data_IF_308178627270
#
_entry.id   IF_308178627270
#
_cell.length_a   1.000
_cell.length_b   1.000
_cell.length_c   1.000
_cell.angle_alpha   90.00
_cell.angle_beta   90.00
_cell.angle_gamma   90.00
#
_symmetry.space_group_name_H-M   'P 1'
#
loop_
_entity.id
_entity.type
_entity.pdbx_description
1 polymer ?
#
# COMPACT_ATOMS: atom_id res chain seq x y z
N UNK A 1 -3.45 0.17 21.08
CA UNK A 1 -4.58 0.62 21.87
C UNK A 1 -5.14 1.31 21.89
N UNK A 2 -4.30 2.93 22.19
CA UNK A 2 -4.40 4.77 21.85
C UNK A 2 -4.97 4.93 20.33
N UNK A 3 -4.04 4.33 19.43
CA UNK A 3 -4.27 4.84 17.83
C UNK A 3 -5.81 4.31 17.76
N UNK A 4 -6.30 3.26 17.42
CA UNK A 4 -7.74 2.52 17.63
C UNK A 4 -8.83 3.66 17.73
N UNK A 5 -8.72 4.42 19.46
CA UNK A 5 -9.49 5.05 19.73
C UNK A 5 -9.52 6.44 19.01
N UNK A 6 -8.10 7.15 18.06
CA UNK A 6 -8.49 8.00 17.46
C UNK A 6 -8.76 8.12 16.31
N UNK A 7 -8.69 6.54 15.85
CA UNK A 7 -8.89 6.31 14.22
C UNK A 7 -10.70 5.81 14.01
N UNK A 8 -11.38 5.74 15.04
CA UNK A 8 -12.32 5.61 15.28
C UNK A 8 -13.05 6.59 15.43
N UNK A 9 -12.64 7.61 16.31
CA UNK A 9 -13.26 9.09 16.58
C UNK A 9 -12.91 10.20 15.05
N UNK A 10 -11.81 9.77 14.53
CA UNK A 10 -11.58 10.38 12.95
C UNK A 10 -12.94 9.97 11.99
N UNK A 11 -12.75 8.78 12.10
CA UNK A 11 -13.52 7.89 10.80
C UNK A 11 -15.35 8.32 11.22
N UNK A 12 -15.28 8.63 12.03
CA UNK A 12 -17.00 8.89 12.53
C UNK A 12 -17.34 10.66 12.04
N UNK A 13 -16.19 11.18 12.19
CA UNK A 13 -15.87 12.77 11.91
C UNK A 13 -16.17 12.58 10.36
N UNK A 14 -14.96 11.84 9.48
CA UNK A 14 -14.78 12.15 8.14
C UNK A 14 -16.18 11.65 7.28
N UNK A 15 -16.77 10.49 7.73
CA UNK A 15 -17.89 10.13 7.16
C UNK A 15 -19.42 10.87 7.40
N UNK A 16 -19.06 11.75 8.36
CA UNK A 16 -20.17 12.48 8.21
C UNK A 16 -19.65 13.80 7.38
N UNK A 17 -18.47 14.31 7.47
CA UNK A 17 -17.98 14.94 5.97
C UNK A 17 -19.17 15.05 4.86
N UNK A 18 -19.81 16.38 4.75
CA UNK A 18 -20.62 16.25 2.89
C UNK A 18 -19.82 16.21 1.72
N UNK A 19 -18.45 16.03 1.90
CA UNK A 19 -17.59 15.66 0.87
C UNK A 19 -17.14 14.10 0.27
N UNK A 20 -17.77 14.16 -0.92
CA UNK A 20 -17.76 12.46 -1.16
C UNK A 20 -16.23 11.91 -1.21
N UNK A 21 -15.14 12.48 -1.91
CA UNK A 21 -13.85 12.12 -1.56
C UNK A 21 -13.29 12.09 -0.18
N UNK A 22 -13.77 12.84 1.11
CA UNK A 22 -12.98 12.27 2.23
C UNK A 22 -14.43 11.29 2.68
N UNK A 23 -15.34 10.83 2.51
CA UNK A 23 -16.21 9.51 2.68
C UNK A 23 -15.59 8.43 2.00
N UNK A 24 -14.70 8.45 0.90
CA UNK A 24 -14.78 7.30 0.45
C UNK A 24 -13.20 7.09 0.95
N UNK A 25 -11.94 7.88 1.38
CA UNK A 25 -10.71 7.84 2.06
C UNK A 25 -11.04 7.31 3.33
N UNK A 26 -12.14 7.83 3.96
CA UNK A 26 -12.43 7.67 5.19
C UNK A 26 -12.53 6.10 4.95
N UNK A 27 -13.72 5.02 3.87
CA UNK A 27 -13.78 3.87 3.82
C UNK A 27 -12.75 2.96 3.56
N UNK A 28 -11.35 3.64 2.84
CA UNK A 28 -10.90 3.02 2.41
C UNK A 28 -9.30 2.71 3.57
N UNK A 29 -9.49 3.95 4.17
CA UNK A 29 -9.01 3.54 5.49
C UNK A 29 -9.40 2.26 6.51
N UNK A 30 -10.44 2.99 7.04
CA UNK A 30 -11.08 1.92 7.53
C UNK A 30 -11.10 0.34 7.43
N UNK A 31 -11.26 -0.08 5.73
CA UNK A 31 -10.85 -1.20 5.05
C UNK A 31 -9.44 -1.94 5.23
N UNK A 32 -8.69 -1.22 5.35
CA UNK A 32 -7.32 -1.32 5.53
C UNK A 32 -6.55 -1.07 7.23
N UNK A 33 -7.73 -1.02 8.03
CA UNK A 33 -7.18 -0.10 9.37
C UNK A 33 -6.16 -1.10 10.19
N UNK A 34 -6.57 -2.55 9.29
CA UNK A 34 -5.37 -3.66 10.63
C UNK A 34 -4.19 -3.92 10.25
N UNK A 35 -3.59 -3.38 8.87
CA UNK A 35 -2.32 -3.37 8.67
C UNK A 35 -2.00 -1.56 9.16
N UNK A 36 -2.80 -0.38 9.12
CA UNK A 36 -2.32 1.07 9.67
C UNK A 36 -2.07 0.67 11.57
N UNK A 37 -3.37 0.25 11.98
CA UNK A 37 -2.77 -0.26 13.47
C UNK A 37 -1.67 -1.39 13.42
N UNK A 38 -1.12 -2.24 12.77
CA UNK A 38 0.01 -3.45 13.49
C UNK A 38 1.10 -2.54 12.61
N UNK A 39 1.15 -1.24 12.10
CA UNK A 39 2.19 -0.50 12.27
C UNK A 39 2.69 -0.11 13.35
N UNK A 40 1.78 0.38 14.04
CA UNK A 40 2.02 1.67 15.21
C UNK A 40 2.52 0.36 16.36
N UNK A 41 2.13 -1.18 16.58
CA UNK A 41 2.60 -2.05 17.25
C UNK A 41 4.58 -2.54 16.76
N UNK A 42 3.95 -2.64 15.14
CA UNK A 42 5.38 -3.66 15.08
C UNK A 42 6.59 -2.84 13.96
N UNK A 43 6.02 -1.38 13.74
CA UNK A 43 6.80 -0.48 13.11
C UNK A 43 7.11 -1.00 11.65
N UNK A 44 6.36 -1.93 10.87
CA UNK A 44 7.13 -2.70 9.86
C UNK A 44 6.33 -1.89 8.76
N UNK A 45 7.49 -1.14 8.68
CA UNK A 45 7.12 0.11 7.30
C UNK A 45 7.01 -0.24 5.75
N UNK A 46 6.28 0.27 5.23
CA UNK A 46 5.86 -0.14 3.91
C UNK A 46 7.24 0.12 3.07
N UNK A 47 8.45 0.59 3.31
CA UNK A 47 9.74 0.86 2.86
C UNK A 47 9.98 -0.37 2.16
N UNK A 48 10.06 -1.31 2.65
CA UNK A 48 10.48 -2.55 1.85
C UNK A 48 9.77 -3.38 1.01
N UNK A 49 8.37 -3.65 1.21
CA UNK A 49 7.65 -3.28 -0.11
C UNK A 49 7.69 -2.33 -1.45
N UNK A 50 7.74 -0.69 -0.77
CA UNK A 50 7.95 -0.13 -1.74
C UNK A 50 9.56 -0.31 -2.51
N UNK A 51 10.32 -0.27 -2.01
CA UNK A 51 11.82 -1.47 -2.63
C UNK A 51 11.61 -2.16 -3.50
N UNK A 52 11.21 -3.22 -3.16
CA UNK A 52 10.59 -3.86 -4.38
C UNK A 52 9.87 -3.76 -5.27
N UNK A 53 8.39 -2.93 -4.84
CA UNK A 53 8.41 -2.67 -6.15
C UNK A 53 8.63 -1.42 -7.01
N UNK A 54 9.77 -0.68 -6.67
CA UNK A 54 10.73 0.40 -7.55
C UNK A 54 11.68 -0.87 -8.17
N UNK A 55 11.99 -1.94 -7.45
CA UNK A 55 13.28 -2.58 -8.12
C UNK A 55 12.38 -3.46 -9.45
N UNK A 56 10.91 -3.88 -9.19
CA UNK A 56 10.36 -3.78 -10.30
C UNK A 56 9.63 -3.45 -11.10
N UNK A 57 9.11 -2.07 -10.92
CA UNK A 57 8.96 -1.28 -12.45
C UNK A 57 10.46 -0.72 -12.81
N UNK A 58 11.61 -0.62 -12.19
CA UNK A 58 12.80 -0.43 -12.79
C UNK A 58 13.18 -1.78 -14.09
N UNK A 59 13.02 -2.98 -13.47
CA UNK A 59 13.21 -4.16 -13.87
C UNK A 59 12.05 -4.42 -15.25
N UNK A 60 10.81 -3.60 -15.30
CA UNK A 60 9.87 -3.49 -16.27
C UNK A 60 10.38 -1.92 -17.24
N UNK A 61 10.79 -1.19 -16.45
CA UNK A 61 11.40 0.00 -17.31
C UNK A 61 12.44 -0.56 -18.40
N UNK A 62 13.74 -1.44 -17.77
CA UNK A 62 14.80 -1.92 -18.36
C UNK A 62 14.08 -2.39 -20.02
N UNK A 63 13.02 -3.37 -19.89
CA UNK A 63 12.77 -3.67 -20.64
C UNK A 63 11.47 -3.12 -21.17
N UNK A 64 12.43 -3.09 -22.86
CA UNK A 64 11.17 -1.83 -24.21
C UNK A 64 10.21 -3.12 -23.89
N UNK A 65 9.10 -3.54 -23.81
CA UNK A 65 8.35 -4.74 -24.15
C UNK A 65 8.76 -6.35 -24.26
N UNK A 66 7.95 -7.10 -23.32
CA UNK A 66 8.00 -8.59 -23.87
C UNK A 66 6.43 -8.91 -24.11
N UNK A 67 5.95 -10.02 -25.10
CA UNK A 67 5.30 -10.64 -25.24
C UNK A 67 4.69 -11.70 -24.41
N UNK A 68 5.56 -12.01 -23.99
CA UNK A 68 5.52 -13.01 -22.76
C UNK A 68 5.71 -12.86 -21.13
N UNK A 69 4.89 -13.52 -20.08
CA UNK A 69 4.67 -13.69 -18.65
C UNK A 69 6.30 -13.79 -17.90
N UNK A 70 6.94 -15.08 -18.92
CA UNK A 70 7.72 -15.55 -18.47
C UNK A 70 8.82 -15.79 -18.33
N UNK A 71 9.08 -14.79 -19.05
CA UNK A 71 10.40 -13.83 -19.94
C UNK A 71 10.35 -12.08 -18.27
N UNK A 72 9.29 -11.77 -17.85
CA UNK A 72 9.53 -10.87 -16.93
C UNK A 72 9.74 -11.49 -15.42
N UNK A 73 8.88 -12.45 -14.96
CA UNK A 73 9.43 -13.16 -13.94
C UNK A 73 10.57 -13.32 -14.00
N UNK A 74 11.14 -14.14 -15.17
CA UNK A 74 12.75 -14.55 -15.03
C UNK A 74 13.64 -12.78 -15.11
N UNK A 75 13.14 -12.00 -15.25
CA UNK A 75 14.26 -10.97 -14.74
C UNK A 75 13.46 -10.21 -13.42
N UNK A 76 12.52 -10.56 -12.87
CA UNK A 76 12.23 -9.97 -11.52
C UNK A 76 13.41 -10.96 -10.60
N UNK A 77 13.29 -12.13 -10.91
CA UNK A 77 14.18 -13.32 -10.26
C UNK A 77 15.55 -12.71 -10.29
N UNK A 78 16.45 -12.18 -11.57
CA UNK A 78 17.41 -12.03 -11.66
C UNK A 78 17.88 -10.68 -10.91
N UNK A 79 17.09 -9.37 -11.17
CA UNK A 79 17.32 -8.08 -10.41
C UNK A 79 16.69 -7.80 -9.17
N UNK A 80 16.21 -9.08 -8.54
CA UNK A 80 16.02 -8.97 -6.84
C UNK A 80 17.03 -9.88 -6.19
N UNK A 81 17.92 -10.43 -6.98
CA UNK A 81 18.87 -11.53 -6.10
C UNK A 81 20.15 -10.83 -5.90
#
# INVERSE_FOLDING_TARGET
>A
MLANLFLDKWYFWATHCRMKPMIEAAKTIRRHQDGILSWFDTHVTNAMVESLNNLIQDAKRRVKGYRNTENFITIIYVTVK
#
